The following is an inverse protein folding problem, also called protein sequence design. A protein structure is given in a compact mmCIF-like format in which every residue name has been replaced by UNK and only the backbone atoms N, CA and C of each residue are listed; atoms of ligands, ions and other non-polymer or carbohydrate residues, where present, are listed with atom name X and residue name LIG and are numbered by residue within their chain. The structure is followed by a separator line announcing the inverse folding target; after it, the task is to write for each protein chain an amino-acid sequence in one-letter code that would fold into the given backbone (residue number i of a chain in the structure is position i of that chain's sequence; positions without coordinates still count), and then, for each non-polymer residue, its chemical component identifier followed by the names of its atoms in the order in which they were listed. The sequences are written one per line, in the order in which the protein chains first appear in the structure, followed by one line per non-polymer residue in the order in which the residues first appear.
data_IF_234606489573
#
_entry.id   IF_234606489573
#
_cell.length_a   1.000
_cell.length_b   1.000
_cell.length_c   1.000
_cell.angle_alpha   90.00
_cell.angle_beta   90.00
_cell.angle_gamma   90.00
#
_symmetry.space_group_name_H-M   'P 1'
#
loop_
_entity.id
_entity.type
_entity.pdbx_description
1 polymer ?
#
# COMPACT_ATOMS: atom_id res chain seq x y z
N UNK A 1 -23.51 3.53 -19.18
CA UNK A 1 -23.63 4.88 -18.30
C UNK A 1 -23.25 4.34 -17.12
N UNK A 2 -21.46 4.53 -16.97
CA UNK A 2 -21.18 4.47 -15.37
C UNK A 2 -20.94 5.98 -14.90
N UNK A 3 -21.85 6.64 -14.06
CA UNK A 3 -21.21 7.67 -13.94
C UNK A 3 -20.76 6.94 -12.15
N UNK A 4 -20.14 7.52 -11.28
CA UNK A 4 -19.63 7.94 -9.85
C UNK A 4 -20.26 6.97 -9.11
N UNK A 5 -19.22 5.69 -8.77
CA UNK A 5 -19.73 4.49 -7.73
C UNK A 5 -18.95 5.14 -6.59
N UNK A 6 -17.94 6.21 -6.96
CA UNK A 6 -16.93 6.02 -5.46
C UNK A 6 -17.18 7.69 -4.77
N UNK A 7 -18.30 8.57 -5.32
CA UNK A 7 -18.15 9.62 -3.76
C UNK A 7 -19.05 9.50 -2.95
N UNK A 8 -18.65 9.15 -2.04
CA UNK A 8 -19.04 9.83 -0.74
C UNK A 8 -19.94 8.31 0.07
N UNK A 9 -19.93 6.63 -0.35
CA UNK A 9 -20.58 6.05 0.43
C UNK A 9 -19.68 4.98 0.38
N UNK A 10 -19.29 4.36 2.12
CA UNK A 10 -18.35 3.20 1.81
C UNK A 10 -18.48 2.06 1.06
N UNK A 11 -17.60 1.72 0.34
CA UNK A 11 -17.69 0.48 -0.85
C UNK A 11 -17.33 -1.19 -0.06
N UNK A 12 -18.33 -1.72 -0.42
CA UNK A 12 -18.80 -2.91 0.46
C UNK A 12 -17.47 -3.62 0.88
N UNK A 13 -16.97 -4.59 1.90
CA UNK A 13 -16.06 -5.26 2.36
C UNK A 13 -15.57 -5.81 0.94
N UNK A 14 -16.40 -7.10 -0.22
CA UNK A 14 -16.13 -7.61 -0.47
C UNK A 14 -15.97 -7.43 -2.26
N UNK A 15 -16.14 -6.31 -2.52
CA UNK A 15 -15.75 -5.63 -3.12
C UNK A 15 -14.12 -4.96 -3.39
N UNK A 16 -13.67 -4.27 -2.21
CA UNK A 16 -12.36 -4.08 -1.56
C UNK A 16 -11.89 -5.29 -2.07
N UNK A 17 -12.18 -6.68 -1.50
CA UNK A 17 -12.07 -7.50 -1.96
C UNK A 17 -10.97 -7.94 -3.30
N UNK A 18 -11.92 -7.83 -4.20
CA UNK A 18 -11.91 -8.26 -5.73
C UNK A 18 -11.12 -6.78 -6.57
N UNK A 19 -11.18 -5.68 -5.72
CA UNK A 19 -10.38 -4.58 -6.20
C UNK A 19 -9.12 -4.95 -6.02
N UNK A 20 -8.62 -5.12 -4.75
CA UNK A 20 -7.52 -5.49 -4.40
C UNK A 20 -6.60 -7.45 -5.29
N UNK A 21 -7.50 -7.84 -5.28
CA UNK A 21 -6.85 -9.27 -5.92
C UNK A 21 -7.02 -8.84 -7.28
N UNK A 22 -7.92 -7.94 -8.50
CA UNK A 22 -8.11 -7.30 -9.69
C UNK A 22 -6.26 -6.50 -9.43
N UNK A 23 -5.61 -5.60 -8.36
CA UNK A 23 -4.74 -4.53 -8.33
C UNK A 23 -3.54 -5.69 -8.37
N UNK A 24 -3.70 -6.93 -7.72
CA UNK A 24 -2.22 -7.32 -7.35
C UNK A 24 -1.99 -8.58 -8.74
N UNK A 25 -3.23 -9.11 -9.22
CA UNK A 25 -3.27 -9.96 -11.05
C UNK A 25 -2.78 -8.56 -11.79
N UNK A 26 -3.16 -7.63 -11.95
CA UNK A 26 -2.51 -6.22 -12.69
C UNK A 26 -0.96 -6.44 -12.82
N UNK A 27 -0.76 -5.96 -11.12
CA UNK A 27 0.54 -6.11 -10.85
C UNK A 27 1.57 -7.47 -11.05
N UNK A 28 1.48 -8.63 -11.37
CA UNK A 28 1.51 -9.88 -11.37
C UNK A 28 1.75 -10.36 -13.18
N UNK A 29 0.60 -9.87 -13.53
CA UNK A 29 0.88 -9.37 -15.32
C UNK A 29 2.14 -9.02 -15.51
N UNK A 30 2.44 -7.77 -15.18
CA UNK A 30 3.43 -6.90 -15.47
C UNK A 30 4.87 -7.63 -15.28
N UNK A 31 4.97 -7.77 -14.03
CA UNK A 31 6.17 -8.51 -13.60
C UNK A 31 5.81 -10.20 -14.10
N UNK A 32 5.65 -10.66 -14.93
CA UNK A 32 5.67 -11.87 -15.30
C UNK A 32 6.25 -11.38 -17.09
N UNK A 33 6.10 -9.99 -17.67
CA UNK A 33 6.38 -9.51 -18.99
C UNK A 33 8.10 -8.63 -19.18
N UNK A 34 8.33 -9.08 -17.42
CA UNK A 34 9.49 -8.66 -16.77
C UNK A 34 9.65 -7.19 -16.39
N UNK A 35 8.44 -6.39 -16.20
CA UNK A 35 8.04 -5.00 -16.10
C UNK A 35 8.02 -5.20 -14.47
N UNK A 36 8.74 -5.59 -13.50
CA UNK A 36 9.01 -5.46 -12.27
C UNK A 36 9.52 -4.14 -11.70
N UNK A 37 10.14 -3.28 -12.26
CA UNK A 37 10.25 -2.22 -12.16
C UNK A 37 9.13 -0.74 -13.05
N UNK A 38 8.20 -0.36 -12.06
CA UNK A 38 7.50 0.23 -12.44
C UNK A 38 7.39 1.90 -12.07
N UNK A 39 7.94 2.75 -13.18
CA UNK A 39 7.76 4.20 -12.82
C UNK A 39 6.67 4.43 -12.46
N UNK A 40 6.62 5.37 -11.52
CA UNK A 40 5.18 6.03 -10.50
C UNK A 40 3.93 6.24 -11.37
N UNK A 41 4.25 6.69 -12.82
CA UNK A 41 2.82 7.24 -13.88
C UNK A 41 2.30 5.91 -14.19
N UNK A 42 3.28 4.84 -14.03
CA UNK A 42 2.42 3.94 -14.93
C UNK A 42 1.31 2.83 -13.68
N UNK A 43 1.42 3.11 -12.49
CA UNK A 43 0.90 3.01 -11.15
C UNK A 43 -0.32 3.81 -11.34
N UNK A 44 -0.45 4.68 -12.13
CA UNK A 44 -1.89 5.64 -12.29
C UNK A 44 -2.48 4.80 -13.45
N UNK A 45 -2.09 4.29 -13.97
CA UNK A 45 -3.03 3.68 -15.20
C UNK A 45 -3.92 2.50 -14.66
N UNK A 46 -3.60 2.19 -13.69
CA UNK A 46 -4.48 0.71 -13.30
C UNK A 46 -5.85 1.67 -13.29
N UNK A 47 -6.69 0.37 -13.65
CA UNK A 47 -8.09 0.30 -13.93
C UNK A 47 -9.01 -1.17 -13.47
N UNK A 48 -9.96 -0.42 -12.73
CA UNK A 48 -11.28 -1.30 -12.24
C UNK A 48 -12.75 -0.77 -12.42
N UNK A 49 -13.18 -1.91 -13.47
CA UNK A 49 -14.66 -1.50 -13.76
C UNK A 49 -14.70 -0.72 -14.13
N UNK A 50 -13.84 -0.35 -15.23
CA UNK A 50 -13.87 0.77 -15.90
C UNK A 50 -13.21 1.92 -16.18
N UNK A 51 -12.97 2.31 -14.93
CA UNK A 51 -12.52 3.09 -13.81
C UNK A 51 -11.32 2.92 -13.06
N UNK A 52 -10.19 4.29 -14.03
CA UNK A 52 -9.17 4.60 -13.22
C UNK A 52 -8.81 5.00 -12.00
N UNK A 53 -8.35 3.59 -11.10
CA UNK A 53 -7.59 4.14 -9.68
C UNK A 53 -6.30 3.93 -9.35
N UNK A 54 -5.49 4.92 -8.92
CA UNK A 54 -4.04 4.87 -8.27
C UNK A 54 -4.24 4.06 -7.94
N UNK A 55 -2.73 3.24 -8.00
CA UNK A 55 -2.38 1.55 -6.80
C UNK A 55 -1.44 2.86 -5.38
N UNK A 56 -1.06 4.07 -5.98
CA UNK A 56 -0.02 4.78 -5.09
C UNK A 56 -0.52 6.26 -4.89
N UNK A 57 -0.04 7.05 -3.65
CA UNK A 57 -0.65 8.40 -3.13
C UNK A 57 0.71 8.84 -4.17
N UNK A 58 0.55 10.38 -4.85
CA UNK A 58 1.89 11.03 -5.20
C UNK A 58 2.53 11.99 -3.85
N UNK A 59 1.91 12.08 -2.86
CA UNK A 59 2.92 12.82 -2.04
C UNK A 59 2.91 12.21 -0.40
N UNK A 60 1.74 11.07 -0.08
CA UNK A 60 1.86 10.09 0.89
C UNK A 60 2.28 8.93 0.76
N UNK A 61 2.75 8.79 2.22
CA UNK A 61 3.38 6.99 2.21
C UNK A 61 2.23 6.00 1.80
N UNK A 62 1.09 6.59 2.45
CA UNK A 62 -0.35 4.96 2.81
C UNK A 62 -1.57 5.72 1.84
N UNK A 63 -1.61 4.81 1.22
CA UNK A 63 -2.44 5.01 0.29
C UNK A 63 -3.94 4.43 0.66
N UNK A 64 -5.00 5.08 0.79
CA UNK A 64 -6.65 4.51 0.91
C UNK A 64 -7.24 5.50 -0.32
N UNK A 65 -7.67 4.53 -0.83
CA UNK A 65 -8.91 4.82 -1.64
C UNK A 65 -9.96 5.63 -1.14
N UNK A 66 -10.42 6.67 -1.89
CA UNK A 66 -12.03 7.26 -1.35
C UNK A 66 -13.19 5.98 -1.39
N UNK A 67 -14.00 6.16 -0.46
CA UNK A 67 -14.78 4.93 -0.31
C UNK A 67 -14.28 3.63 0.79
N UNK A 68 -13.45 3.63 0.57
CA UNK A 68 -12.30 2.47 1.30
C UNK A 68 -12.32 2.77 2.72
N UNK A 69 -12.37 1.28 3.17
CA UNK A 69 -12.74 0.96 4.89
C UNK A 69 -10.96 1.24 5.32
N UNK A 70 -10.27 0.42 4.36
CA UNK A 70 -8.32 0.43 4.68
C UNK A 70 -7.59 1.03 3.58
N UNK A 71 -6.83 0.88 4.15
CA UNK A 71 -5.49 1.46 3.07
C UNK A 71 -5.25 0.34 2.11
N UNK A 72 -4.91 0.61 0.99
CA UNK A 72 -4.55 0.12 -0.33
C UNK A 72 -3.35 -0.64 -0.67
N UNK A 73 -2.18 0.53 -0.15
CA UNK A 73 -1.04 0.26 -0.35
C UNK A 73 -0.10 1.42 0.65
N UNK A 74 0.96 0.74 0.57
CA UNK A 74 2.17 1.60 1.53
C UNK A 74 3.18 1.62 0.64
N UNK A 75 3.90 3.01 0.61
CA UNK A 75 5.42 3.03 0.06
C UNK A 75 6.51 3.52 0.85
N UNK A 76 7.66 3.00 0.94
CA UNK A 76 8.72 3.23 1.07
C UNK A 76 9.60 3.97 -0.01
N UNK A 77 10.06 5.01 0.34
CA UNK A 77 10.87 6.16 -0.88
C UNK A 77 12.14 5.45 -1.31
N UNK A 78 12.69 5.63 -2.30
CA UNK A 78 14.05 5.68 -2.73
C UNK A 78 14.76 6.67 -1.78
N UNK A 79 15.92 6.12 -1.05
CA UNK A 79 16.71 7.04 -0.35
C UNK A 79 18.00 6.85 -0.91
N UNK A 80 18.88 7.69 -1.65
CA UNK A 80 20.32 8.01 -2.52
C UNK A 80 21.25 7.19 -1.56
N UNK A 81 21.73 6.40 -1.73
CA UNK A 81 23.51 6.67 -0.32
C UNK A 81 23.91 7.20 -0.40
N UNK A 82 23.84 7.56 1.04
CA UNK A 82 24.14 8.67 1.66
C UNK A 82 23.82 9.38 2.53
N UNK A 83 22.41 9.60 2.38
CA UNK A 83 21.40 9.96 2.85
C UNK A 83 20.40 9.30 4.06
N UNK A 84 20.14 9.67 5.32
CA UNK A 84 19.83 9.46 6.17
C UNK A 84 17.78 9.59 5.34
N UNK A 85 17.57 8.22 5.93
CA UNK A 85 16.16 7.84 5.55
C UNK A 85 15.24 8.78 6.73
N UNK A 86 13.93 8.84 6.04
CA UNK A 86 12.96 9.65 6.77
C UNK A 86 11.98 8.56 7.74
N UNK A 87 12.24 6.92 7.23
CA UNK A 87 11.64 6.43 8.30
C UNK A 87 12.70 5.00 8.81
N UNK A 88 13.15 4.61 9.68
CA UNK A 88 13.82 3.61 9.64
C UNK A 88 12.90 2.07 9.91
N UNK A 89 12.00 2.47 8.90
CA UNK A 89 11.31 0.76 8.46
C UNK A 89 12.40 -0.42 8.46
N UNK A 90 12.06 -1.59 8.93
CA UNK A 90 13.65 -2.67 9.39
C UNK A 90 12.77 -3.99 8.97
N UNK A 91 13.53 -5.15 8.68
CA UNK A 91 13.60 -5.98 8.97
C UNK A 91 13.54 -6.56 10.00
N UNK A 92 12.83 -7.33 10.42
CA UNK A 92 12.96 -8.22 12.06
C UNK A 92 13.93 -9.29 12.12
N UNK A 93 14.06 -9.66 12.96
CA UNK A 93 14.59 -11.21 12.99
C UNK A 93 14.06 -12.39 12.62
N UNK A 94 12.49 -12.18 12.72
CA UNK A 94 11.43 -13.19 12.27
C UNK A 94 10.91 -12.59 11.23
N UNK A 95 11.91 -12.35 10.12
CA UNK A 95 11.55 -11.64 8.67
C UNK A 95 9.72 -10.79 8.34
N UNK A 96 9.40 -10.22 9.62
CA UNK A 96 8.33 -9.01 9.43
C UNK A 96 9.27 -7.86 9.08
N UNK A 97 8.32 -6.93 8.12
CA UNK A 97 8.48 -5.55 8.30
C UNK A 97 8.20 -4.77 8.87
N UNK A 98 8.86 -3.85 9.75
CA UNK A 98 8.93 -3.27 11.12
C UNK A 98 8.27 -1.63 9.84
N UNK A 99 6.87 -1.43 9.76
CA UNK A 99 7.25 -0.09 9.16
C UNK A 99 6.33 0.69 10.11
N UNK A 100 7.19 2.09 10.15
CA UNK A 100 6.87 3.11 11.44
C UNK A 100 5.64 3.89 11.17
N UNK A 101 4.64 4.46 12.07
CA UNK A 101 3.44 5.21 11.82
C UNK A 101 3.88 6.69 10.67
N UNK A 102 3.34 7.29 10.52
CA UNK A 102 2.97 8.22 10.25
C UNK A 102 2.64 9.49 11.54
N UNK A 103 3.83 9.76 11.17
CA UNK A 103 4.46 10.88 12.78
C UNK A 103 3.96 9.95 14.04
N UNK A 104 3.82 10.79 14.73
CA UNK A 104 4.18 10.26 16.76
C UNK A 104 2.80 10.18 16.78
N UNK A 105 1.69 10.57 16.44
CA UNK A 105 0.08 10.37 16.79
C UNK A 105 -0.65 9.06 16.64
N UNK A 106 -0.84 7.98 16.82
CA UNK A 106 -1.06 6.52 16.95
C UNK A 106 -2.47 6.77 16.28
N UNK A 107 -3.20 7.86 16.63
CA UNK A 107 -4.92 7.95 15.58
C UNK A 107 -4.91 9.26 14.40
N UNK A 108 -3.80 9.36 13.99
CA UNK A 108 -3.39 9.70 12.53
C UNK A 108 -4.21 9.12 11.34
N UNK A 109 -5.20 9.33 10.34
CA UNK A 109 -5.54 9.08 10.18
C UNK A 109 -5.24 7.80 8.60
N UNK A 110 -4.30 7.88 8.44
CA UNK A 110 -3.37 7.04 7.89
C UNK A 110 -3.01 5.58 8.43
N UNK A 111 -2.57 6.28 9.82
CA UNK A 111 -2.10 4.93 10.61
C UNK A 111 -3.44 4.05 11.02
N UNK A 112 -4.84 4.91 10.85
CA UNK A 112 -6.06 4.06 11.45
C UNK A 112 -6.24 3.61 9.94
N UNK A 113 -6.06 3.77 8.83
CA UNK A 113 -6.17 3.18 7.98
C UNK A 113 -5.78 1.63 7.71
N UNK A 114 -4.23 1.67 7.67
CA UNK A 114 -3.68 0.57 7.93
C UNK A 114 -3.87 -0.16 9.22
N UNK A 115 -4.35 0.00 10.47
CA UNK A 115 -5.01 -0.75 11.13
C UNK A 115 -6.23 -1.36 11.12
N UNK A 116 -7.14 -0.27 10.18
CA UNK A 116 -8.37 -0.88 9.51
C UNK A 116 -7.95 -2.26 8.77
N UNK A 117 -6.98 -2.20 8.05
CA UNK A 117 -6.13 -3.38 7.04
C UNK A 117 -6.02 -4.57 7.97
N UNK A 118 -5.74 -4.57 9.26
CA UNK A 118 -5.51 -5.26 9.96
C UNK A 118 -6.66 -5.74 10.59
N UNK A 119 -8.10 -5.10 11.03
CA UNK A 119 -8.95 -5.69 11.68
C UNK A 119 -9.90 -6.58 10.74
N UNK A 120 -9.63 -5.99 9.33
CA UNK A 120 -10.54 -6.33 8.67
C UNK A 120 -10.01 -7.23 7.54
N UNK A 121 -9.19 -8.03 8.23
CA UNK A 121 -7.88 -8.80 7.25
C UNK A 121 -7.30 -8.28 5.97
N UNK A 122 -7.58 -7.34 5.67
CA UNK A 122 -6.83 -6.92 4.41
C UNK A 122 -5.39 -7.06 3.68
N UNK A 123 -5.40 -7.25 2.95
CA UNK A 123 -3.66 -7.79 2.03
C UNK A 123 -3.38 -5.64 1.47
N UNK A 124 -2.20 -5.80 2.00
CA UNK A 124 -2.13 -4.52 0.84
C UNK A 124 -1.31 -4.32 0.20
N UNK A 125 -0.59 -3.81 -0.16
CA UNK A 125 0.65 -3.35 -1.45
C UNK A 125 1.53 -2.73 -1.05
N UNK A 126 3.10 -2.87 -0.92
CA UNK A 126 4.03 -2.61 -0.59
C UNK A 126 5.03 -2.54 -2.05
N UNK A 127 4.96 -0.86 -2.10
CA UNK A 127 5.82 -0.20 -3.05
C UNK A 127 7.17 0.15 -2.05
N UNK A 128 8.11 -0.36 -2.93
CA UNK A 128 9.50 0.08 -2.71
C UNK A 128 10.32 0.72 -3.54
N UNK A 129 11.03 1.91 -3.30
CA UNK A 129 11.79 2.76 -3.84
C UNK A 129 12.80 2.58 -4.45
N UNK A 130 12.98 2.08 -5.75
CA UNK A 130 14.81 1.34 -5.92
C UNK A 130 15.33 2.34 -6.84
N UNK A 131 14.60 3.46 -7.44
CA UNK A 131 15.49 4.62 -8.30
C UNK A 131 14.21 5.50 -7.84
N UNK A 132 14.84 6.68 -8.61
CA UNK A 132 13.70 8.17 -8.19
C UNK A 132 12.75 8.05 -9.33
N UNK A 133 11.34 7.72 -8.37
CA UNK A 133 10.53 7.49 -9.09
C UNK A 133 9.95 6.42 -9.75
N UNK A 134 10.67 5.35 -9.48
CA UNK A 134 10.83 3.58 -9.70
C UNK A 134 10.24 2.78 -8.95
N UNK A 135 9.16 2.10 -9.13
CA UNK A 135 9.26 1.20 -7.75
C UNK A 135 9.10 -0.78 -7.84
N UNK A 136 9.21 -1.43 -7.02
CA UNK A 136 9.07 -2.50 -7.24
C UNK A 136 7.73 -2.80 -6.45
N UNK A 137 6.83 -3.45 -6.79
CA UNK A 137 5.49 -4.08 -5.61
C UNK A 137 5.94 -5.52 -5.19
N UNK A 138 5.73 -5.64 -3.56
CA UNK A 138 5.72 -6.57 -3.45
C UNK A 138 4.21 -6.80 -2.44
N UNK A 139 3.07 -8.36 -2.48
CA UNK A 139 2.13 -8.21 -2.62
C UNK A 139 1.50 -9.76 -2.19
N UNK A 140 0.63 -9.87 -1.59
CA UNK A 140 0.02 -9.52 -0.81
C UNK A 140 0.77 -9.24 0.33
N UNK A 141 0.73 -8.46 1.09
CA UNK A 141 1.56 -7.71 2.85
C UNK A 141 0.59 -7.80 3.47
N UNK A 142 1.01 -8.53 5.04
CA UNK A 142 -0.05 -8.80 5.83
C UNK A 142 -0.01 -8.11 6.72
N UNK A 143 -0.82 -6.86 7.81
CA UNK A 143 -0.42 -6.43 9.12
C UNK A 143 -0.99 -7.97 9.80
N UNK A 144 0.31 -8.15 10.82
CA UNK A 144 0.04 -9.05 11.58
C UNK A 144 0.67 -8.42 12.79
N UNK A 145 0.47 -7.03 13.19
CA UNK A 145 0.28 -6.52 14.71
C UNK A 145 0.51 -5.16 14.46
N UNK A 146 -0.42 -4.39 15.57
CA UNK A 146 -0.30 -3.13 15.72
C UNK A 146 0.50 -2.54 16.44
N UNK A 147 1.57 -1.92 16.91
CA UNK A 147 2.26 -1.80 17.78
C UNK A 147 1.77 -0.02 18.65
N UNK A 148 1.56 0.30 18.78
CA UNK A 148 1.45 1.99 19.17
C UNK A 148 2.70 2.50 20.53
N UNK A 149 2.71 1.62 20.93
CA UNK A 149 3.69 1.82 22.06
C UNK A 149 5.29 2.06 21.42
N UNK A 150 5.42 1.42 20.00
CA UNK A 150 7.04 1.60 19.39
C UNK A 150 6.24 2.90 18.37
N UNK A 151 5.42 3.03 17.63
CA UNK A 151 4.63 3.67 16.56
C UNK A 151 5.10 2.96 15.39
N UNK A 152 4.88 1.99 15.64
CA UNK A 152 4.68 0.85 14.01
C UNK A 152 4.39 -0.24 13.87
N UNK A 153 3.84 -0.85 12.59
CA UNK A 153 3.45 -2.06 12.27
C UNK A 153 4.50 -3.01 11.88
N UNK A 154 3.89 -4.25 12.63
CA UNK A 154 4.76 -5.40 11.97
C UNK A 154 3.85 -5.78 10.78
N UNK A 155 4.16 -5.70 9.75
CA UNK A 155 3.77 -6.67 8.49
C UNK A 155 4.65 -7.66 7.84
N UNK A 156 3.98 -9.14 7.83
CA UNK A 156 4.53 -9.87 7.00
C UNK A 156 4.71 -9.75 5.22
N UNK A 157 5.64 -10.04 5.10
CA UNK A 157 6.25 -10.04 3.62
C UNK A 157 5.50 -10.84 2.87
N UNK A 158 5.50 -11.26 1.34
CA UNK A 158 5.16 -12.02 0.63
C UNK A 158 6.41 -13.30 0.92
N UNK A 159 6.04 -14.26 0.60
CA UNK A 159 6.69 -15.70 0.69
C UNK A 159 7.88 -15.86 -0.23
#
# INVERSE_FOLDING_TARGET
MVFYAWKGLAVEIDEERRFRDAAMAWLAARAEKGHRRIPYGELADFEFEGLRVPLMDRQRGIRKPAGFHAALSIRTTYTPPGQAKPYDDRVSNDGLLLYKYRGDDPKHHENRAIRAAFDLELPLIWFVGVAKGIYEARYPVWVRDDQPQKLEFALQLPS
#
